data_IF_010633102093
#
_entry.id   IF_010633102093
#
_cell.length_a   1.000
_cell.length_b   1.000
_cell.length_c   1.000
_cell.angle_alpha   90.00
_cell.angle_beta   90.00
_cell.angle_gamma   90.00
#
_symmetry.space_group_name_H-M   'P 1'
#
loop_
_entity.id
_entity.type
_entity.pdbx_description
1 polymer ?
#
# COMPACT_ATOMS: atom_id res chain seq x y z
N UNK A 1 -5.46 -8.48 16.05
CA UNK A 1 -4.73 -9.93 15.97
C UNK A 1 -4.03 -10.77 17.69
N UNK A 2 -4.31 -12.04 16.98
CA UNK A 2 -3.87 -12.69 18.15
C UNK A 2 -3.22 -14.01 17.86
N UNK A 3 -2.47 -14.63 18.07
CA UNK A 3 -2.06 -15.54 17.91
C UNK A 3 -1.29 -16.64 18.91
N UNK A 4 -1.13 -17.96 18.13
CA UNK A 4 -0.70 -18.80 18.74
C UNK A 4 0.64 -19.68 17.74
N UNK A 5 2.30 -19.56 18.30
CA UNK A 5 3.40 -20.00 17.71
C UNK A 5 2.79 -21.88 17.79
N UNK A 6 3.55 -22.23 16.23
CA UNK A 6 3.20 -23.79 16.75
C UNK A 6 4.72 -24.22 15.51
N UNK A 7 5.90 -24.91 16.69
CA UNK A 7 6.50 -25.81 15.56
C UNK A 7 5.69 -27.02 14.84
N UNK A 8 6.30 -27.09 13.42
CA UNK A 8 6.17 -27.99 12.54
C UNK A 8 7.51 -29.14 12.77
N UNK A 9 6.92 -30.10 12.17
CA UNK A 9 8.04 -30.88 11.81
C UNK A 9 9.15 -30.87 11.19
N UNK A 10 8.84 -30.01 10.11
CA UNK A 10 10.05 -29.87 9.23
C UNK A 10 10.54 -28.42 10.20
N UNK A 11 11.04 -28.20 11.18
CA UNK A 11 11.56 -27.46 11.90
C UNK A 11 11.45 -25.24 11.49
N UNK A 12 10.20 -25.52 10.67
CA UNK A 12 9.52 -24.53 10.89
C UNK A 12 8.67 -23.87 12.27
N UNK A 13 8.66 -22.49 12.41
CA UNK A 13 7.47 -22.27 13.09
C UNK A 13 6.45 -21.14 12.26
N UNK A 14 4.95 -21.98 12.88
CA UNK A 14 4.36 -21.00 12.13
C UNK A 14 3.36 -20.34 13.48
N UNK A 15 2.40 -19.44 13.40
CA UNK A 15 1.65 -18.70 13.89
C UNK A 15 0.68 -18.93 13.28
N UNK A 16 -0.95 -19.72 14.56
CA UNK A 16 -1.95 -19.75 14.09
C UNK A 16 -2.81 -18.44 14.43
N UNK A 17 -3.13 -17.54 13.97
CA UNK A 17 -3.00 -16.16 13.97
C UNK A 17 -5.06 -15.97 14.18
N UNK A 18 -5.43 -15.95 15.36
CA UNK A 18 -6.98 -15.00 14.89
C UNK A 18 -6.91 -14.03 15.04
N UNK A 19 -7.82 -13.43 13.72
CA UNK A 19 -7.65 -11.75 13.10
C UNK A 19 -8.69 -11.38 12.73
N UNK A 20 -9.30 -9.98 13.48
CA UNK A 20 -10.29 -9.71 13.77
C UNK A 20 -10.65 -8.76 12.45
N UNK A 21 -11.19 -9.04 11.67
CA UNK A 21 -11.38 -8.34 10.14
C UNK A 21 -12.87 -7.72 9.85
N UNK A 22 -13.85 -7.42 10.85
CA UNK A 22 -15.12 -6.78 10.69
C UNK A 22 -15.17 -6.21 12.18
N UNK A 23 -16.06 -5.38 12.53
CA UNK A 23 -16.77 -5.12 14.17
C UNK A 23 -17.15 -6.16 14.41
N UNK A 24 -17.22 -6.22 15.66
CA UNK A 24 -17.69 -7.24 16.50
C UNK A 24 -19.08 -7.94 16.20
N UNK A 25 -19.48 -8.94 16.11
CA UNK A 25 -20.82 -9.35 15.23
C UNK A 25 -21.35 -9.10 13.90
N UNK A 26 -20.29 -8.30 13.28
CA UNK A 26 -20.55 -7.77 12.02
C UNK A 26 -19.57 -9.09 11.02
N UNK A 27 -20.49 -8.56 9.92
CA UNK A 27 -20.04 -9.76 8.78
C UNK A 27 -18.58 -9.14 7.82
N UNK A 28 -17.74 -9.96 7.40
CA UNK A 28 -16.79 -9.20 6.76
C UNK A 28 -16.95 -8.62 5.21
N UNK A 29 -16.20 -7.74 4.67
CA UNK A 29 -16.24 -7.45 3.20
C UNK A 29 -16.67 -8.94 2.15
N UNK A 30 -16.42 -9.81 2.82
CA UNK A 30 -16.63 -11.15 1.58
C UNK A 30 -17.95 -11.55 2.25
N UNK A 31 -18.44 -11.36 3.33
CA UNK A 31 -19.47 -12.02 3.89
C UNK A 31 -19.61 -12.65 4.97
N UNK A 32 -18.34 -13.43 5.16
CA UNK A 32 -17.70 -13.81 6.43
C UNK A 32 -17.90 -13.64 7.75
N UNK A 33 -16.96 -14.35 8.55
CA UNK A 33 -17.43 -14.30 10.08
C UNK A 33 -16.42 -12.97 10.28
N UNK A 34 -16.61 -12.28 11.56
CA UNK A 34 -15.50 -10.69 11.98
C UNK A 34 -14.26 -11.09 12.15
N UNK A 35 -14.31 -12.54 12.71
CA UNK A 35 -12.86 -13.09 12.69
C UNK A 35 -12.01 -14.47 11.97
N UNK A 36 -11.42 -14.08 11.84
CA UNK A 36 -10.44 -15.49 10.83
C UNK A 36 -9.49 -16.26 11.43
N UNK A 37 -9.28 -17.21 11.10
CA UNK A 37 -8.18 -18.37 11.60
C UNK A 37 -7.11 -17.99 10.49
N UNK A 38 -5.96 -17.71 10.38
CA UNK A 38 -4.99 -17.35 9.24
C UNK A 38 -3.42 -18.06 9.82
N UNK A 39 -3.07 -18.70 9.35
CA UNK A 39 -1.61 -19.35 9.32
C UNK A 39 -1.01 -18.05 8.47
N UNK A 40 -0.16 -17.87 9.48
CA UNK A 40 1.18 -17.07 8.97
C UNK A 40 2.59 -17.35 9.39
N UNK A 41 3.10 -17.24 8.25
CA UNK A 41 4.94 -18.12 8.38
C UNK A 41 5.70 -16.46 9.02
N UNK A 42 5.32 -15.66 8.83
CA UNK A 42 6.20 -14.24 9.36
C UNK A 42 6.17 -14.08 10.95
N UNK A 43 7.44 -13.70 11.60
CA UNK A 43 7.38 -13.34 12.85
C UNK A 43 7.71 -12.08 13.70
N UNK A 44 7.46 -11.23 12.48
CA UNK A 44 7.82 -9.49 12.56
C UNK A 44 6.61 -9.08 13.34
N UNK A 45 5.50 -9.69 14.00
CA UNK A 45 3.96 -8.91 14.59
C UNK A 45 3.64 -9.40 15.97
N UNK A 46 3.15 -9.14 16.43
CA UNK A 46 2.54 -8.89 17.84
C UNK A 46 0.95 -8.90 18.19
N UNK A 47 0.53 -9.40 19.07
CA UNK A 47 -0.45 -9.79 19.80
C UNK A 47 -0.73 -8.05 20.06
N UNK A 48 -2.11 -7.74 19.44
CA UNK A 48 -2.91 -6.67 19.20
C UNK A 48 -2.47 -5.53 17.69
N UNK A 49 -1.85 -5.97 17.54
CA UNK A 49 -0.72 -5.79 16.00
C UNK A 49 -2.74 -5.04 14.84
N UNK A 50 -2.39 -4.01 14.18
CA UNK A 50 -2.90 -3.95 12.95
C UNK A 50 -2.59 -4.18 11.37
N UNK A 51 -3.04 -4.88 10.60
CA UNK A 51 -2.57 -5.22 9.33
C UNK A 51 -3.37 -5.79 8.32
N UNK A 52 -2.95 -5.64 7.00
CA UNK A 52 -3.55 -6.35 6.09
C UNK A 52 -4.35 -7.68 6.10
N UNK A 53 -5.11 -7.73 6.03
CA UNK A 53 -5.82 -8.62 5.60
C UNK A 53 -6.31 -8.73 4.03
N UNK A 54 -5.89 -10.00 3.49
CA UNK A 54 -6.41 -10.42 2.29
C UNK A 54 -7.46 -11.87 2.38
N UNK A 55 -8.53 -11.35 2.06
CA UNK A 55 -10.06 -12.50 2.27
C UNK A 55 -10.10 -13.29 1.57
N UNK A 56 -10.50 -14.26 1.60
CA UNK A 56 -11.10 -15.28 0.17
C UNK A 56 -12.07 -14.32 -0.78
N UNK A 57 -11.48 -14.64 -2.41
CA UNK A 57 -11.84 -14.14 -2.94
C UNK A 57 -11.23 -12.77 -3.53
N UNK A 58 -10.46 -12.24 -3.11
CA UNK A 58 -9.25 -11.54 -3.65
C UNK A 58 -8.21 -11.84 -4.37
N UNK A 59 -8.12 -10.80 -5.28
CA UNK A 59 -6.78 -10.86 -6.29
C UNK A 59 -5.68 -10.08 -5.82
N UNK A 60 -5.12 -10.32 -5.79
CA UNK A 60 -3.31 -9.24 -5.38
C UNK A 60 -2.70 -9.42 -6.90
N UNK A 61 -1.66 -8.39 -6.94
CA UNK A 61 -0.87 -8.13 -8.33
C UNK A 61 -0.34 -9.26 -8.62
N UNK A 62 -0.60 -10.06 -10.49
CA UNK A 62 -0.07 -11.15 -10.32
C UNK A 62 -0.74 -12.09 -10.53
N UNK A 63 -2.20 -11.94 -10.50
CA UNK A 63 -3.27 -12.85 -10.64
C UNK A 63 -3.03 -13.43 -9.88
N UNK A 64 -2.86 -13.41 -8.61
CA UNK A 64 -2.85 -14.36 -7.46
C UNK A 64 -4.24 -13.99 -6.61
N UNK A 65 -4.80 -15.24 -6.65
CA UNK A 65 -6.07 -15.71 -5.92
C UNK A 65 -6.19 -15.97 -4.67
N UNK A 66 -6.54 -15.44 -3.82
CA UNK A 66 -6.68 -15.31 -2.21
C UNK A 66 -7.88 -16.26 -2.34
N UNK A 67 -7.66 -18.06 -1.87
CA UNK A 67 -9.08 -18.69 -1.28
C UNK A 67 -8.66 -19.12 0.02
N UNK A 68 -9.51 -20.18 0.73
CA UNK A 68 -9.37 -20.30 1.84
C UNK A 68 -8.67 -22.20 1.56
N UNK A 69 -7.49 -22.15 2.60
CA UNK A 69 -6.68 -23.47 2.36
C UNK A 69 -6.11 -24.11 3.84
N UNK A 70 -6.72 -25.19 3.59
CA UNK A 70 -5.44 -26.57 4.38
C UNK A 70 -4.09 -26.28 4.37
N UNK A 71 -3.81 -25.92 5.87
CA UNK A 71 -2.30 -25.04 5.90
C UNK A 71 -1.90 -25.97 6.83
N UNK A 72 -1.11 -26.40 7.50
CA UNK A 72 -0.11 -27.07 8.96
C UNK A 72 -1.28 -27.50 10.15
N UNK A 73 -2.72 -28.27 9.67
CA UNK A 73 -3.72 -28.48 9.87
C UNK A 73 -4.85 -27.24 10.52
N UNK A 74 -4.47 -26.65 9.82
CA UNK A 74 -5.34 -25.52 10.08
C UNK A 74 -6.44 -24.87 8.70
N UNK A 75 -7.78 -24.49 8.47
CA UNK A 75 -7.98 -24.06 7.42
C UNK A 75 -7.83 -22.39 7.57
N UNK A 76 -6.46 -22.36 6.97
CA UNK A 76 -6.12 -20.74 6.63
C UNK A 76 -7.05 -19.84 5.65
N UNK A 77 -8.21 -19.37 6.10
CA UNK A 77 -9.29 -18.44 5.67
C UNK A 77 -9.15 -16.82 5.73
N UNK A 78 -7.75 -16.74 4.83
CA UNK A 78 -7.04 -15.41 4.18
C UNK A 78 -5.86 -15.19 4.29
N UNK A 79 -5.26 -14.51 3.90
CA UNK A 79 -3.35 -14.21 3.84
C UNK A 79 -3.53 -12.93 4.57
N UNK A 80 -2.55 -12.96 5.66
CA UNK A 80 -1.78 -11.32 6.40
C UNK A 80 -0.73 -11.23 4.88
N UNK A 81 -0.81 -9.88 4.29
CA UNK A 81 -0.01 -9.70 3.29
C UNK A 81 1.52 -8.57 4.08
N UNK A 82 2.39 -9.05 3.40
CA UNK A 82 3.48 -7.86 2.90
C UNK A 82 3.43 -6.69 2.41
N UNK A 83 4.28 -5.59 2.44
CA UNK A 83 3.97 -4.41 1.84
C UNK A 83 4.29 -5.34 0.02
N UNK A 84 4.88 -6.46 -0.13
CA UNK A 84 5.63 -7.05 -1.40
C UNK A 84 4.46 -7.28 -2.39
N UNK A 85 3.51 -8.42 -1.88
CA UNK A 85 2.53 -8.96 -2.11
C UNK A 85 1.22 -7.73 -2.67
N UNK A 86 1.08 -6.68 -1.86
CA UNK A 86 0.28 -5.57 -2.18
C UNK A 86 0.98 -4.45 -3.22
N UNK A 87 2.19 -4.66 -3.94
CA UNK A 87 2.63 -3.98 -4.66
C UNK A 87 3.35 -2.38 -4.12
N UNK A 88 2.89 -2.30 -3.22
CA UNK A 88 3.80 -1.09 -2.48
C UNK A 88 5.01 -0.95 -2.07
N UNK A 89 5.81 -1.98 -1.82
CA UNK A 89 7.21 -1.74 -2.04
C UNK A 89 7.52 -3.14 -2.00
N UNK A 90 9.13 -3.13 -1.81
CA UNK A 90 10.01 -4.24 -2.18
C UNK A 90 9.91 -5.42 -1.00
N UNK A 91 9.68 -4.79 0.15
CA UNK A 91 9.81 -5.38 1.56
C UNK A 91 9.03 -6.70 1.49
N UNK A 92 9.54 -7.63 1.68
CA UNK A 92 8.70 -9.12 2.01
C UNK A 92 9.46 -10.21 3.17
N UNK A 93 10.15 -9.13 4.26
CA UNK A 93 10.87 -9.33 5.60
C UNK A 93 9.71 -9.98 6.45
N UNK A 94 8.78 -9.52 6.40
CA UNK A 94 7.78 -9.67 7.37
C UNK A 94 6.16 -9.55 6.66
N UNK A 95 4.88 -9.27 7.46
CA UNK A 95 3.85 -8.95 7.38
C UNK A 95 4.07 -7.23 7.34
N UNK A 96 2.66 -6.68 6.66
CA UNK A 96 2.80 -5.10 6.87
C UNK A 96 1.93 -4.89 8.36
N UNK A 97 2.66 -4.13 8.55
CA UNK A 97 2.04 -3.59 10.53
C UNK A 97 1.64 -2.15 10.20
N UNK A 98 0.76 -2.10 10.27
CA UNK A 98 -0.16 -0.31 10.11
C UNK A 98 0.09 0.67 10.96
N UNK A 99 0.77 0.18 12.65
CA UNK A 99 1.17 0.65 13.73
C UNK A 99 2.63 1.44 13.30
N UNK A 100 3.20 0.38 12.62
CA UNK A 100 4.86 1.12 12.69
C UNK A 100 4.89 2.01 11.38
N UNK A 101 3.53 2.19 10.51
CA UNK A 101 3.24 3.35 9.51
C UNK A 101 3.15 4.34 10.21
N UNK A 102 2.49 4.65 11.84
CA UNK A 102 1.61 5.24 12.08
C UNK A 102 0.04 5.62 11.70
N UNK A 103 -0.14 4.65 11.51
CA UNK A 103 -1.61 4.47 10.87
C UNK A 103 -2.18 3.32 12.01
N UNK A 104 -3.29 3.95 12.29
CA UNK A 104 -4.49 3.42 13.03
C UNK A 104 -6.17 3.62 12.67
N UNK A 105 -6.39 2.67 11.67
CA UNK A 105 -7.62 2.37 11.16
C UNK A 105 -8.36 1.66 12.42
N UNK A 106 -9.82 1.82 11.85
CA UNK A 106 -11.11 1.52 12.32
C UNK A 106 -10.75 -0.19 12.08
N UNK A 107 -11.01 -1.29 12.70
CA UNK A 107 -10.92 -2.25 12.04
C UNK A 107 -11.95 -2.91 11.08
N UNK A 108 -11.96 -3.77 9.79
CA UNK A 108 -13.08 -3.61 8.38
C UNK A 108 -13.01 -2.13 7.82
N UNK A 109 -11.44 -1.71 8.29
CA UNK A 109 -11.31 -0.50 6.70
C UNK A 109 -10.65 -0.78 5.63
N UNK A 110 -11.12 -0.48 4.62
CA UNK A 110 -10.57 -0.99 3.34
C UNK A 110 -9.03 -0.10 2.95
N UNK A 111 -8.21 -1.41 3.22
CA UNK A 111 -6.52 -1.26 2.89
C UNK A 111 -6.27 -0.40 1.57
N UNK A 112 -7.15 -0.49 0.66
CA UNK A 112 -7.02 0.06 -0.86
C UNK A 112 -6.80 1.00 -0.62
N UNK A 113 -8.10 1.82 0.16
CA UNK A 113 -8.04 3.00 0.05
C UNK A 113 -7.21 3.48 1.04
N UNK A 114 -7.30 3.39 2.44
CA UNK A 114 -5.82 3.59 3.73
C UNK A 114 -5.00 4.06 3.36
N UNK A 115 -4.47 3.24 2.03
CA UNK A 115 -2.99 3.04 1.54
C UNK A 115 -2.49 3.96 0.24
N UNK A 116 -4.04 4.19 0.28
CA UNK A 116 -3.75 4.79 -1.75
C UNK A 116 -3.41 3.93 -2.60
N UNK A 117 -3.61 2.87 -2.30
CA UNK A 117 -3.56 1.72 -3.79
C UNK A 117 -3.94 1.45 -5.20
N UNK A 118 -5.48 2.29 -4.35
CA UNK A 118 -6.53 2.83 -6.22
C UNK A 118 -6.07 3.78 -6.87
N UNK A 119 -4.78 4.89 -6.72
CA UNK A 119 -4.35 5.59 -7.43
C UNK A 119 -4.10 4.83 -8.75
N UNK A 120 -3.40 5.59 -10.07
CA UNK A 120 -3.19 5.55 -11.23
C UNK A 120 -2.15 6.30 -11.73
N UNK A 121 -0.78 5.35 -11.43
CA UNK A 121 0.34 6.50 -12.56
C UNK A 121 0.60 6.02 -13.81
N UNK A 122 0.84 7.05 -14.20
CA UNK A 122 1.59 7.10 -15.88
C UNK A 122 2.74 6.97 -16.03
N UNK A 123 3.47 5.99 -16.36
CA UNK A 123 4.76 6.02 -17.17
C UNK A 123 4.87 7.04 -18.31
N UNK A 124 5.50 8.00 -17.82
CA UNK A 124 5.95 9.17 -19.55
C UNK A 124 7.48 8.93 -19.93
N UNK A 125 7.72 8.47 -20.93
CA UNK A 125 8.66 8.58 -22.03
C UNK A 125 8.91 10.22 -22.39
N UNK A 126 9.86 10.54 -21.98
CA UNK A 126 10.37 11.75 -22.36
C UNK A 126 11.54 11.97 -23.86
N UNK A 127 11.68 12.10 -24.76
CA UNK A 127 12.29 12.44 -25.72
C UNK A 127 12.99 13.49 -25.22
N UNK A 128 14.54 13.48 -26.08
CA UNK A 128 15.71 14.65 -25.32
C UNK A 128 15.19 15.89 -25.97
N UNK A 129 14.83 16.12 -26.86
CA UNK A 129 13.71 17.05 -27.14
C UNK A 129 12.78 17.75 -26.50
N UNK A 130 11.80 17.70 -25.52
CA UNK A 130 10.83 17.59 -24.60
C UNK A 130 11.62 17.38 -23.39
N UNK A 131 12.61 17.86 -23.12
CA UNK A 131 12.86 17.99 -21.50
C UNK A 131 12.03 18.53 -20.32
N UNK A 132 11.58 19.87 -20.88
CA UNK A 132 10.53 20.17 -20.01
C UNK A 132 9.15 19.50 -18.95
N UNK A 133 9.23 18.53 -20.33
CA UNK A 133 8.12 17.47 -19.54
C UNK A 133 8.57 16.69 -18.63
N UNK A 134 9.86 16.79 -17.85
CA UNK A 134 10.60 16.18 -17.04
C UNK A 134 9.71 17.20 -15.66
N UNK A 135 8.36 18.10 -16.17
CA UNK A 135 7.90 18.88 -14.76
C UNK A 135 6.47 18.46 -15.12
N UNK A 136 5.35 18.43 -14.23
CA UNK A 136 3.98 18.90 -14.21
C UNK A 136 3.81 19.94 -15.27
N UNK A 137 3.90 20.67 -14.83
CA UNK A 137 3.84 21.88 -15.42
C UNK A 137 3.86 21.80 -17.59
N UNK A 138 5.17 20.74 -17.94
CA UNK A 138 4.97 20.68 -18.80
C UNK A 138 4.47 19.89 -19.43
N UNK A 139 4.43 18.71 -18.58
CA UNK A 139 3.02 17.22 -19.00
C UNK A 139 1.95 17.96 -18.88
N UNK A 140 1.63 18.83 -17.81
CA UNK A 140 -0.25 19.82 -18.24
C UNK A 140 0.43 20.24 -19.72
N UNK A 141 0.98 21.45 -20.11
CA UNK A 141 1.04 21.63 -21.39
C UNK A 141 0.76 20.47 -22.37
N UNK A 142 1.61 19.73 -22.58
CA UNK A 142 1.28 18.78 -23.37
C UNK A 142 -0.02 17.91 -23.23
N UNK A 143 -0.52 17.82 -22.55
CA UNK A 143 -1.73 17.18 -22.04
C UNK A 143 -2.79 18.27 -22.68
N UNK A 144 -2.54 19.47 -22.43
CA UNK A 144 -3.65 20.56 -23.18
C UNK A 144 -3.32 20.62 -24.60
N UNK A 145 -2.30 20.69 -25.02
CA UNK A 145 -2.49 20.41 -26.31
C UNK A 145 -2.63 19.09 -26.99
N UNK A 146 -2.56 18.21 -26.47
CA UNK A 146 -2.98 16.83 -27.31
C UNK A 146 -4.02 16.85 -27.48
N UNK A 147 -5.24 17.05 -26.41
CA UNK A 147 -6.71 16.82 -25.73
C UNK A 147 -7.44 18.25 -26.11
N UNK A 148 -6.73 19.44 -26.56
CA UNK A 148 -7.33 20.42 -26.16
C UNK A 148 -8.05 21.06 -25.07
N UNK A 149 -7.66 20.62 -24.13
CA UNK A 149 -8.31 21.25 -22.57
C UNK A 149 -7.94 21.88 -22.42
N UNK A 150 -8.15 23.33 -21.49
CA UNK A 150 -7.77 24.55 -20.88
C UNK A 150 -6.11 24.40 -19.97
N UNK A 151 -5.52 24.61 -20.40
CA UNK A 151 -3.86 24.93 -19.40
C UNK A 151 -4.02 25.80 -18.67
N UNK A 152 -4.51 25.71 -17.69
CA UNK A 152 -4.11 26.51 -16.33
C UNK A 152 -2.58 26.03 -16.00
N UNK A 153 -2.18 27.19 -15.78
CA UNK A 153 -0.46 27.28 -15.23
C UNK A 153 -0.49 27.56 -13.77
N UNK A 154 -0.03 26.42 -13.12
CA UNK A 154 0.32 26.39 -11.61
C UNK A 154 0.73 27.53 -10.95
N UNK A 155 1.27 28.83 -11.74
CA UNK A 155 1.65 29.87 -11.18
C UNK A 155 1.38 29.99 -9.58
N UNK A 156 2.45 30.16 -8.73
CA UNK A 156 2.32 30.62 -7.61
C UNK A 156 1.09 29.65 -6.47
N UNK A 157 1.01 28.70 -6.54
CA UNK A 157 0.49 27.88 -5.66
C UNK A 157 1.19 26.59 -5.54
N UNK A 158 1.65 26.47 -4.85
CA UNK A 158 2.05 25.39 -3.19
C UNK A 158 3.75 24.78 -3.95
N UNK A 159 4.59 25.64 -3.31
CA UNK A 159 5.65 24.87 -2.72
C UNK A 159 4.80 24.09 -1.91
N UNK A 160 4.38 22.61 -2.05
CA UNK A 160 4.35 21.49 -0.67
C UNK A 160 5.91 21.74 -0.25
N UNK A 161 5.66 22.63 1.56
CA UNK A 161 6.18 21.74 2.22
C UNK A 161 5.92 20.46 2.71
N UNK A 162 6.35 19.95 2.17
CA UNK A 162 6.49 18.17 2.93
C UNK A 162 7.84 18.38 3.90
N UNK A 163 7.67 19.30 5.01
CA UNK A 163 9.08 19.01 5.90
C UNK A 163 10.52 19.79 5.63
N UNK A 164 11.34 19.36 6.00
CA UNK A 164 12.79 20.19 5.82
C UNK A 164 13.38 19.29 4.17
N UNK A 165 12.50 20.13 3.06
CA UNK A 165 12.48 19.86 1.89
C UNK A 165 13.08 20.92 1.03
N UNK A 166 13.62 20.93 -0.29
CA UNK A 166 14.01 22.04 -1.09
C UNK A 166 13.26 22.78 -1.26
N UNK A 167 12.80 23.93 -0.77
CA UNK A 167 12.09 24.77 -1.78
C UNK A 167 12.75 25.51 -2.94
N UNK A 168 11.97 25.09 -4.08
CA UNK A 168 11.86 25.44 -5.43
C UNK A 168 11.19 26.79 -5.72
N UNK A 169 12.06 28.17 -5.58
CA UNK A 169 11.55 29.38 -5.77
C UNK A 169 11.57 29.35 -7.43
N UNK A 170 10.33 29.36 -7.93
CA UNK A 170 10.25 29.25 -9.49
C UNK A 170 10.30 30.78 -10.21
N UNK A 171 10.80 31.94 -9.46
CA UNK A 171 11.18 33.61 -9.56
C UNK A 171 12.77 33.35 -9.31
N UNK A 172 13.50 32.41 -9.27
CA UNK A 172 14.99 32.51 -9.16
C UNK A 172 15.40 31.98 -10.66
N UNK A 173 16.05 33.18 -11.19
CA UNK A 173 16.48 32.67 -12.77
C UNK A 173 18.02 31.58 -12.47
N UNK A 174 18.45 31.24 -11.63
CA UNK A 174 19.35 29.96 -10.82
C UNK A 174 19.03 29.57 -9.85
N UNK A 175 18.08 28.81 -10.55
CA UNK A 175 17.57 27.62 -9.09
C UNK A 175 18.25 26.60 -8.80
N UNK A 176 19.50 26.46 -9.76
CA UNK A 176 20.64 25.32 -9.75
C UNK A 176 21.49 25.40 -8.70
N UNK A 177 22.05 26.76 -8.47
CA UNK A 177 23.51 27.54 -8.11
C UNK A 177 23.66 27.43 -6.57
N UNK A 178 22.09 27.07 -5.87
CA UNK A 178 22.10 27.09 -4.46
C UNK A 178 21.65 25.66 -3.60
N UNK A 179 22.60 24.52 -4.08
CA UNK A 179 23.81 23.50 -3.61
C UNK A 179 24.38 23.35 -3.32
N UNK A 180 24.22 23.88 -1.52
CA UNK A 180 26.08 23.84 -0.84
C UNK A 180 26.65 22.65 -0.88
#
# INVERSE_FOLDING_TARGET
>A
LEFTPEEQSNGKTIRWCQVRVAPEGSKAADGGEDVRGIVCGASNFEVGDKVVVCLPGSTLPGDFHIAARSTYGHISDGMLASARELNFSDDHAGIMRLNEMGLDPKIGSDALELLHLTDTAAEVNVTPDRGYCFSVRGVAREYAHATGADFRDPKGNAVLNHGEGFSLNFNDPHPVRNNP
#
